data_IF_035053238337
#
_entry.id   IF_035053238337
#
_cell.length_a   1.000
_cell.length_b   1.000
_cell.length_c   1.000
_cell.angle_alpha   90.00
_cell.angle_beta   90.00
_cell.angle_gamma   90.00
#
_symmetry.space_group_name_H-M   'P 1'
#
loop_
_entity.id
_entity.type
_entity.pdbx_description
1 polymer ?
#
# COMPACT_ATOMS: atom_id res chain seq x y z
N UNK A 1 -7.98 -5.45 -21.56
CA UNK A 1 -7.58 -4.16 -22.20
C UNK A 1 -6.81 -3.36 -21.04
N UNK A 2 -6.32 -2.75 -21.54
CA UNK A 2 -4.76 -1.63 -20.33
C UNK A 2 -5.48 -0.41 -20.67
N UNK A 3 -6.25 -0.07 -19.35
CA UNK A 3 -6.84 1.16 -19.04
C UNK A 3 -6.25 2.30 -17.78
N UNK A 4 -5.32 2.63 -18.69
CA UNK A 4 -3.72 3.65 -17.84
C UNK A 4 -4.49 5.00 -17.12
N UNK A 5 -4.64 4.96 -15.81
CA UNK A 5 -4.53 6.31 -15.88
C UNK A 5 -3.96 7.32 -14.95
N UNK A 6 -3.97 8.46 -14.56
CA UNK A 6 -2.63 8.76 -13.41
C UNK A 6 -3.25 8.95 -12.40
N UNK A 7 -2.29 7.96 -11.82
CA UNK A 7 -2.40 8.77 -10.24
C UNK A 7 -1.95 9.93 -9.76
N UNK A 8 -3.01 10.47 -9.43
CA UNK A 8 -3.26 11.81 -8.43
C UNK A 8 -2.60 12.33 -7.22
N UNK A 9 -1.51 11.49 -6.82
CA UNK A 9 -1.38 11.62 -5.09
C UNK A 9 -0.25 12.37 -4.81
N UNK A 10 -0.35 13.52 -3.95
CA UNK A 10 0.71 13.63 -3.16
C UNK A 10 1.66 12.26 -2.29
N UNK A 11 2.73 12.74 -2.27
CA UNK A 11 3.73 11.42 -1.58
C UNK A 11 4.93 12.25 -1.31
N UNK A 12 5.85 11.49 -0.30
CA UNK A 12 7.21 12.31 0.41
C UNK A 12 8.14 11.94 -1.24
N UNK A 13 9.12 12.86 -1.37
CA UNK A 13 10.07 13.01 -2.33
C UNK A 13 10.94 11.52 -2.30
N UNK A 14 11.11 11.33 -1.21
CA UNK A 14 11.93 10.17 -0.84
C UNK A 14 11.55 8.86 -1.40
N UNK A 15 10.01 8.90 -1.24
CA UNK A 15 9.54 7.61 -1.42
C UNK A 15 9.18 7.46 -2.75
N UNK A 16 8.62 8.77 -3.80
CA UNK A 16 9.34 8.57 -4.91
C UNK A 16 10.15 8.38 -5.77
N UNK A 17 11.78 8.61 -4.79
CA UNK A 17 12.73 8.32 -5.77
C UNK A 17 13.21 7.05 -5.68
N UNK A 18 12.94 6.63 -3.95
CA UNK A 18 12.83 5.13 -4.06
C UNK A 18 12.21 3.77 -4.54
N UNK A 19 10.50 4.35 -5.39
CA UNK A 19 10.37 3.46 -6.44
C UNK A 19 10.74 3.48 -7.67
N UNK A 20 11.13 4.35 -7.73
CA UNK A 20 12.01 4.93 -9.31
C UNK A 20 13.67 3.99 -9.68
N UNK A 21 13.64 4.10 -8.36
CA UNK A 21 15.12 3.37 -8.38
C UNK A 21 14.56 1.76 -8.54
N UNK A 22 14.05 1.51 -8.03
CA UNK A 22 13.51 -0.58 -7.60
C UNK A 22 13.13 -0.24 -9.32
N UNK A 23 11.95 0.71 -9.63
CA UNK A 23 11.66 0.48 -10.72
C UNK A 23 12.82 0.16 -12.14
N UNK A 24 13.89 1.27 -11.87
CA UNK A 24 14.92 1.33 -13.06
C UNK A 24 15.72 0.13 -12.95
N UNK A 25 16.17 -0.34 -11.68
CA UNK A 25 17.13 -1.78 -10.92
C UNK A 25 16.58 -2.73 -12.48
N UNK A 26 14.85 -2.91 -12.24
CA UNK A 26 14.44 -3.85 -12.77
C UNK A 26 13.95 -3.67 -14.47
N UNK A 27 14.48 -2.88 -14.89
CA UNK A 27 14.40 -2.13 -15.66
C UNK A 27 13.03 -2.17 -16.76
N UNK A 28 11.78 -1.47 -15.69
CA UNK A 28 10.52 -1.51 -15.77
C UNK A 28 10.56 0.04 -15.83
N UNK A 29 8.94 0.30 -16.26
CA UNK A 29 8.95 1.84 -15.88
C UNK A 29 8.34 1.66 -14.52
N UNK A 30 8.51 2.69 -13.58
CA UNK A 30 7.69 3.10 -12.21
C UNK A 30 6.11 2.73 -11.97
N UNK A 31 5.12 3.13 -13.13
CA UNK A 31 4.04 2.47 -13.31
C UNK A 31 3.42 1.59 -13.30
N UNK A 32 4.49 0.28 -14.07
CA UNK A 32 4.31 -1.00 -14.26
C UNK A 32 4.78 -1.73 -12.87
N UNK A 33 6.19 -1.21 -11.94
CA UNK A 33 6.47 -1.49 -11.25
C UNK A 33 5.29 -1.68 -9.58
N UNK A 34 4.61 -0.04 -9.76
CA UNK A 34 3.58 0.10 -9.20
C UNK A 34 2.09 -0.73 -8.55
N UNK A 35 1.97 -1.39 -10.47
CA UNK A 35 0.89 -2.29 -10.50
C UNK A 35 0.94 -3.09 -10.00
N UNK A 36 2.58 -3.87 -10.28
CA UNK A 36 2.86 -5.15 -9.66
C UNK A 36 2.79 -5.31 -8.27
N UNK A 37 3.76 -4.17 -7.69
CA UNK A 37 3.30 -4.10 -6.56
C UNK A 37 2.02 -4.17 -5.47
N UNK A 38 0.93 -3.40 -6.22
CA UNK A 38 -0.31 -3.19 -5.96
C UNK A 38 -0.92 -4.79 -6.38
N UNK A 39 -0.62 -5.83 -7.37
CA UNK A 39 -1.16 -7.00 -7.63
C UNK A 39 -0.77 -8.09 -6.58
N UNK A 40 0.68 -7.70 -5.92
CA UNK A 40 1.02 -8.91 -5.10
C UNK A 40 0.73 -8.11 -3.61
N UNK A 41 0.78 -7.76 -3.17
CA UNK A 41 0.83 -7.30 -2.26
C UNK A 41 -0.07 -8.23 -1.02
N UNK A 42 0.55 -8.95 0.15
CA UNK A 42 -0.27 -10.18 1.04
C UNK A 42 -0.61 -9.04 1.72
N UNK A 43 -1.77 -9.34 1.90
CA UNK A 43 -2.94 -9.02 2.82
C UNK A 43 -3.49 -10.17 3.65
N UNK A 44 -4.06 -9.76 4.90
CA UNK A 44 -5.02 -10.36 5.60
C UNK A 44 -6.48 -11.23 5.37
N UNK A 45 -6.82 -11.53 6.63
CA UNK A 45 -8.59 -11.31 6.37
C UNK A 45 -9.27 -10.67 6.10
N UNK A 46 -9.06 -9.14 6.66
CA UNK A 46 -9.66 -7.95 6.52
C UNK A 46 -9.17 -7.09 5.60
N UNK A 47 -8.27 -7.79 4.30
CA UNK A 47 -8.00 -7.33 3.43
C UNK A 47 -6.82 -5.95 3.41
N UNK A 48 -6.38 -6.30 4.63
CA UNK A 48 -5.09 -5.19 4.81
C UNK A 48 -3.65 -4.94 4.71
N UNK A 49 -2.47 -5.21 4.13
CA UNK A 49 -1.49 -4.92 4.04
C UNK A 49 -0.89 -5.74 4.88
N UNK A 50 -0.32 -6.89 5.34
CA UNK A 50 0.33 -7.97 6.63
C UNK A 50 1.26 -6.96 7.33
N UNK A 51 1.89 -5.94 6.35
CA UNK A 51 3.10 -4.93 7.15
C UNK A 51 1.88 -3.32 7.59
N UNK A 52 1.03 -3.65 7.01
CA UNK A 52 0.18 -2.12 7.90
C UNK A 52 0.24 -1.83 9.25
N UNK A 53 0.29 -0.86 9.66
CA UNK A 53 0.19 -0.81 11.69
C UNK A 53 -0.97 -1.16 11.69
N UNK A 54 -1.18 -1.75 12.87
CA UNK A 54 -2.31 -1.92 12.90
C UNK A 54 -2.88 -0.76 13.67
N UNK A 55 -4.20 -0.56 12.95
CA UNK A 55 -5.00 0.56 13.27
C UNK A 55 -5.60 0.12 14.29
N UNK A 56 -5.44 0.72 15.66
CA UNK A 56 -6.26 0.63 16.69
C UNK A 56 -7.60 0.80 16.15
N UNK A 57 -8.71 -0.01 15.54
CA UNK A 57 -10.17 -0.02 14.97
C UNK A 57 -10.31 0.00 16.48
N UNK A 58 -10.49 1.46 17.20
CA UNK A 58 -11.41 2.05 17.98
C UNK A 58 -13.30 1.31 18.15
N UNK A 59 -13.54 0.18 17.35
CA UNK A 59 -14.79 -0.07 17.03
C UNK A 59 -15.24 -0.57 18.27
N UNK A 60 -15.77 0.78 18.80
CA UNK A 60 -16.74 0.66 19.70
C UNK A 60 -16.61 -0.25 21.26
N UNK A 61 -15.34 -0.76 21.41
CA UNK A 61 -15.21 -1.42 22.71
C UNK A 61 -15.43 -0.18 23.67
N UNK A 62 -17.07 -0.75 24.19
CA UNK A 62 -17.46 -0.48 25.24
C UNK A 62 -16.59 -1.52 26.16
N UNK A 63 -15.75 -0.96 27.59
CA UNK A 63 -14.84 -1.88 28.13
C UNK A 63 -16.09 -3.00 28.63
N UNK A 64 -16.32 -3.85 28.56
CA UNK A 64 -17.19 -4.99 29.28
C UNK A 64 -16.22 -6.66 29.56
N UNK A 65 -16.38 -6.40 30.80
CA UNK A 65 -16.01 -7.02 32.35
C UNK A 65 -14.97 -5.67 33.51
N UNK A 66 -15.87 -5.24 34.45
CA UNK A 66 -15.98 -5.68 35.42
C UNK A 66 -15.20 -6.83 36.71
N UNK A 67 -15.37 -6.15 37.58
CA UNK A 67 -15.69 -6.37 38.62
C UNK A 67 -16.18 -4.44 39.18
#
# INVERSE_FOLDING_TARGET
>A
MVDPIRAGWEIERRAKERVEALALHLKVSPSYFLEQLVDHIEVDVRGVPTWWPAVEIQDGELPINSP
#
